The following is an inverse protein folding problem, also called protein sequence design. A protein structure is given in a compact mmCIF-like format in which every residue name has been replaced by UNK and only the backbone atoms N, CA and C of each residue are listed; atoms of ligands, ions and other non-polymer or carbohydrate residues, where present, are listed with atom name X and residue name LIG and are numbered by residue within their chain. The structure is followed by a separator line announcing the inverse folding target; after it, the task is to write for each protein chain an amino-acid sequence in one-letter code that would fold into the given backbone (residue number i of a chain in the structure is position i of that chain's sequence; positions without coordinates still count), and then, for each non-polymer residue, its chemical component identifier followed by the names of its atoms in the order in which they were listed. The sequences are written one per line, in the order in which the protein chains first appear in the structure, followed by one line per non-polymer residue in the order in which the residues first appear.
data_IF_630590656113
#
_entry.id   IF_630590656113
#
_cell.length_a   1.000
_cell.length_b   1.000
_cell.length_c   1.000
_cell.angle_alpha   90.00
_cell.angle_beta   90.00
_cell.angle_gamma   90.00
#
_symmetry.space_group_name_H-M   'P 1'
#
loop_
_entity.id
_entity.type
_entity.pdbx_description
1 polymer ?
#
# COMPACT_ATOMS: atom_id res chain seq x y z
N UNK A 1 -13.22 44.89 -8.26
CA UNK A 1 -12.45 45.00 -8.03
C UNK A 1 -11.98 44.22 -7.00
N UNK A 2 -12.02 43.00 -6.78
CA UNK A 2 -12.25 42.25 -6.04
C UNK A 2 -10.62 41.19 -6.14
N UNK A 3 -10.01 41.61 -4.73
CA UNK A 3 -8.90 40.97 -4.61
C UNK A 3 -8.79 39.36 -4.46
N UNK A 4 -8.81 38.80 -5.07
CA UNK A 4 -8.24 37.39 -4.90
C UNK A 4 -7.40 37.11 -4.09
N UNK A 5 -6.81 36.23 -2.36
CA UNK A 5 -6.07 36.22 -2.14
C UNK A 5 -4.97 34.85 -3.17
N UNK A 6 -4.10 35.49 -3.48
CA UNK A 6 -3.24 34.24 -4.78
C UNK A 6 -3.11 33.28 -3.97
N UNK A 7 -3.55 32.46 -4.53
CA UNK A 7 -3.91 30.55 -4.64
C UNK A 7 -2.08 30.11 -4.45
N UNK A 8 -1.97 29.71 -3.00
CA UNK A 8 -0.46 29.22 -2.66
C UNK A 8 -0.75 27.64 -3.63
N UNK A 9 -0.63 27.64 -4.76
CA UNK A 9 -0.18 26.84 -5.39
C UNK A 9 0.72 26.09 -5.27
N UNK A 10 0.88 24.77 -4.43
CA UNK A 10 1.79 24.36 -4.33
C UNK A 10 2.26 23.32 -5.69
N UNK A 11 3.08 24.18 -6.24
CA UNK A 11 3.99 23.51 -7.57
C UNK A 11 4.98 22.14 -7.04
N UNK A 12 4.59 21.31 -6.68
CA UNK A 12 5.28 20.59 -6.47
C UNK A 12 6.07 20.05 -7.45
N UNK A 13 7.63 20.40 -7.73
CA UNK A 13 8.80 20.27 -8.67
C UNK A 13 8.16 18.75 -9.43
N UNK A 14 8.88 18.36 -10.03
CA UNK A 14 9.21 17.31 -11.22
C UNK A 14 10.28 16.65 -10.09
N UNK A 15 9.53 16.04 -8.76
CA UNK A 15 10.68 15.12 -8.15
C UNK A 15 10.65 13.74 -8.58
N UNK A 16 11.89 13.25 -8.95
CA UNK A 16 12.23 11.77 -8.70
C UNK A 16 12.33 11.35 -7.19
N UNK A 17 11.31 11.09 -6.96
CA UNK A 17 10.77 10.81 -5.61
C UNK A 17 11.82 9.47 -5.22
N UNK A 18 12.77 9.31 -4.43
CA UNK A 18 13.36 8.14 -3.80
C UNK A 18 11.98 7.73 -2.68
N UNK A 19 11.81 6.68 -2.62
CA UNK A 19 11.20 5.67 -1.44
C UNK A 19 9.87 5.77 -1.46
N UNK A 20 9.10 4.92 -2.26
CA UNK A 20 7.44 4.61 -1.92
C UNK A 20 7.98 3.71 -0.29
N UNK A 21 8.07 4.40 1.09
CA UNK A 21 6.96 3.11 2.01
C UNK A 21 5.69 2.88 2.09
N UNK A 22 5.30 2.30 1.63
CA UNK A 22 3.78 1.54 1.40
C UNK A 22 3.85 0.72 2.57
N UNK A 23 5.38 0.28 2.88
CA UNK A 23 5.35 -0.89 3.83
C UNK A 23 5.58 -0.61 5.48
N UNK A 24 4.23 -0.67 6.04
CA UNK A 24 4.16 -0.26 7.33
C UNK A 24 4.52 -1.56 7.84
N UNK A 25 5.65 -1.81 9.15
CA UNK A 25 5.73 -2.46 9.73
C UNK A 25 4.21 -2.74 10.54
N UNK A 26 3.76 -4.06 10.32
CA UNK A 26 2.43 -4.05 10.93
C UNK A 26 3.22 -4.75 12.08
N UNK A 27 3.61 -4.10 13.65
CA UNK A 27 3.29 -4.55 14.87
C UNK A 27 2.68 -5.55 15.33
N UNK A 28 2.48 -6.53 15.14
CA UNK A 28 1.65 -8.04 15.40
C UNK A 28 2.69 -8.79 17.00
N UNK A 29 2.41 -8.73 17.76
CA UNK A 29 2.83 -9.00 18.61
C UNK A 29 4.22 -9.96 18.66
N UNK A 30 4.89 -10.13 18.73
CA UNK A 30 6.28 -11.04 18.23
C UNK A 30 7.44 -10.96 17.49
N UNK A 31 7.19 -10.47 16.32
CA UNK A 31 7.93 -10.79 15.35
C UNK A 31 8.17 -9.62 14.45
N UNK A 32 8.63 -8.49 14.36
CA UNK A 32 8.50 -7.37 12.90
C UNK A 32 8.61 -7.86 11.51
N UNK A 33 7.96 -8.45 10.62
CA UNK A 33 8.20 -8.83 9.01
C UNK A 33 8.63 -7.35 8.72
N UNK A 34 9.74 -7.11 8.73
CA UNK A 34 10.31 -6.34 7.58
C UNK A 34 10.25 -6.73 6.32
N UNK A 35 9.56 -6.82 5.32
CA UNK A 35 9.30 -6.94 4.34
C UNK A 35 10.23 -5.88 3.58
N UNK A 36 11.59 -6.36 3.25
CA UNK A 36 12.72 -5.93 2.27
C UNK A 36 11.86 -5.62 1.18
N UNK A 37 11.87 -4.77 0.12
CA UNK A 37 11.56 -4.40 -0.96
C UNK A 37 12.41 -3.02 -1.10
N UNK A 38 13.07 -3.10 -2.14
CA UNK A 38 13.48 -1.74 -2.38
C UNK A 38 12.76 -1.47 -3.38
N UNK A 39 12.18 -0.33 -3.82
CA UNK A 39 11.01 0.53 -4.91
C UNK A 39 11.34 1.81 -5.09
N UNK A 40 11.33 1.81 -6.67
CA UNK A 40 11.58 2.54 -7.64
C UNK A 40 10.20 3.47 -8.01
N UNK A 41 9.67 4.97 -8.33
CA UNK A 41 8.58 5.43 -8.78
C UNK A 41 9.42 6.43 -9.37
N UNK A 42 8.30 7.04 -10.49
CA UNK A 42 8.04 8.25 -11.22
C UNK A 42 6.65 8.45 -11.24
N UNK A 43 6.37 9.67 -10.68
CA UNK A 43 5.29 10.52 -11.01
C UNK A 43 5.17 11.41 -12.03
N UNK A 44 3.77 11.37 -12.71
CA UNK A 44 3.58 12.23 -14.04
C UNK A 44 2.48 12.82 -14.19
N UNK A 45 2.70 14.31 -14.32
CA UNK A 45 1.48 14.76 -14.42
C UNK A 45 0.91 15.10 -15.49
N UNK A 46 -0.56 14.26 -16.29
CA UNK A 46 -0.79 14.10 -17.39
C UNK A 46 -1.20 14.97 -18.12
N UNK A 47 -2.01 15.71 -16.87
CA UNK A 47 -3.18 16.84 -17.25
C UNK A 47 -3.19 17.66 -16.03
N UNK A 48 -3.02 19.12 -16.42
CA UNK A 48 -3.56 20.19 -15.42
C UNK A 48 -4.66 21.10 -15.30
N UNK A 49 -5.38 21.57 -15.02
CA UNK A 49 -6.54 22.48 -15.17
C UNK A 49 -5.76 23.76 -14.21
N UNK A 50 -6.99 24.29 -13.64
CA UNK A 50 -7.27 25.48 -12.97
C UNK A 50 -7.34 24.76 -11.43
N UNK A 51 -8.19 23.67 -11.08
CA UNK A 51 -8.77 22.83 -10.56
C UNK A 51 -8.80 21.13 -10.78
N UNK A 52 -8.19 20.76 -11.42
CA UNK A 52 -8.36 19.66 -11.85
C UNK A 52 -6.48 19.25 -12.46
N UNK A 53 -6.13 17.86 -11.81
CA UNK A 53 -4.87 17.39 -11.78
C UNK A 53 -5.40 15.71 -11.82
N UNK A 54 -4.79 15.15 -13.25
CA UNK A 54 -4.40 14.22 -13.19
C UNK A 54 -3.26 13.68 -13.65
N UNK A 55 -2.64 12.69 -12.40
CA UNK A 55 -1.16 12.16 -12.12
C UNK A 55 -1.18 10.86 -12.40
N UNK A 56 -0.63 10.23 -13.34
CA UNK A 56 0.38 8.79 -14.01
C UNK A 56 1.44 8.62 -12.79
N UNK A 57 1.12 7.17 -12.17
CA UNK A 57 2.12 6.70 -11.23
C UNK A 57 3.09 5.70 -12.26
N UNK A 58 4.06 5.27 -11.92
CA UNK A 58 5.03 3.51 -12.32
C UNK A 58 5.91 4.13 -11.56
N UNK A 59 5.30 2.66 -11.06
CA UNK A 59 6.70 1.88 -9.77
C UNK A 59 6.84 0.62 -10.26
N UNK A 60 8.23 0.50 -9.63
CA UNK A 60 8.98 -0.64 -9.72
C UNK A 60 9.72 -1.26 -8.46
N UNK A 61 8.98 -2.57 -8.11
CA UNK A 61 9.60 -2.92 -6.77
C UNK A 61 10.80 -3.92 -6.94
N UNK A 62 11.61 -4.07 -6.43
CA UNK A 62 12.83 -5.11 -6.70
C UNK A 62 12.84 -5.74 -5.17
N UNK A 63 12.88 -7.43 -5.53
CA UNK A 63 12.88 -8.06 -4.47
C UNK A 63 14.33 -8.29 -4.02
N UNK A 64 14.53 -7.43 -2.40
CA UNK A 64 15.66 -7.22 -1.53
C UNK A 64 15.14 -8.29 -0.47
N UNK A 65 14.39 -9.30 -0.28
CA UNK A 65 13.78 -10.04 0.82
C UNK A 65 13.80 -11.51 0.34
N UNK A 66 14.22 -12.23 1.19
CA UNK A 66 14.88 -13.59 0.96
C UNK A 66 13.25 -14.56 1.24
N UNK A 67 13.06 -15.14 0.41
CA UNK A 67 11.81 -16.70 0.23
C UNK A 67 12.40 -17.81 0.52
N UNK A 68 13.78 -17.54 0.64
CA UNK A 68 14.50 -19.25 1.09
C UNK A 68 14.23 -19.73 2.55
N UNK A 69 14.17 -18.88 3.72
CA UNK A 69 13.85 -18.81 4.97
C UNK A 69 12.92 -20.92 4.92
N UNK A 70 13.37 -21.54 6.09
CA UNK A 70 13.56 -22.44 6.53
C UNK A 70 13.04 -22.79 7.88
N UNK A 71 12.22 -23.26 7.96
CA UNK A 71 12.38 -23.57 9.52
C UNK A 71 12.08 -25.38 10.04
N UNK A 72 12.98 -25.79 11.16
CA UNK A 72 12.39 -27.24 11.43
C UNK A 72 11.45 -27.54 12.50
N UNK A 73 10.53 -28.53 11.94
CA UNK A 73 9.42 -28.35 13.06
C UNK A 73 9.73 -30.21 13.73
N UNK A 74 9.82 -29.77 14.89
CA UNK A 74 10.41 -31.02 16.22
C UNK A 74 9.49 -31.78 15.72
N UNK A 75 8.07 -32.10 15.68
CA UNK A 75 7.23 -33.00 16.14
C UNK A 75 6.79 -33.56 15.00
N UNK A 76 7.87 -33.49 13.34
CA UNK A 76 7.51 -34.10 12.22
C UNK A 76 8.87 -34.92 12.16
N UNK A 77 9.59 -35.37 12.79
CA UNK A 77 10.88 -36.32 12.54
C UNK A 77 11.82 -34.90 12.27
N UNK A 78 11.94 -34.28 12.53
CA UNK A 78 12.87 -33.02 12.35
C UNK A 78 13.06 -32.46 10.65
N UNK A 79 11.67 -32.35 10.32
CA UNK A 79 12.23 -32.17 8.80
C UNK A 79 11.82 -30.62 8.49
N UNK A 80 13.11 -30.61 7.40
CA UNK A 80 13.19 -28.35 6.86
C UNK A 80 11.80 -28.10 6.35
N UNK A 81 11.40 -26.87 6.14
CA UNK A 81 10.13 -27.18 5.53
C UNK A 81 10.34 -25.14 5.22
N UNK A 82 10.33 -24.51 4.35
CA UNK A 82 10.07 -23.51 4.13
C UNK A 82 8.67 -22.79 5.01
N UNK A 83 8.96 -21.27 5.44
CA UNK A 83 8.20 -20.84 6.30
C UNK A 83 6.81 -20.95 5.65
N UNK A 84 6.16 -20.52 6.32
CA UNK A 84 4.66 -20.14 5.53
C UNK A 84 4.59 -19.02 4.95
N UNK A 85 3.91 -18.56 4.08
CA UNK A 85 3.92 -17.70 3.27
C UNK A 85 3.87 -16.33 4.03
N UNK A 86 2.83 -15.87 5.07
CA UNK A 86 3.19 -14.75 5.86
C UNK A 86 4.26 -14.60 6.77
N UNK A 87 5.31 -15.38 6.89
CA UNK A 87 6.21 -15.27 7.49
C UNK A 87 7.60 -15.01 6.44
N UNK A 88 6.92 -15.18 5.34
CA UNK A 88 8.96 -14.62 4.45
C UNK A 88 8.80 -13.13 4.27
N UNK A 89 10.40 -12.97 4.14
CA UNK A 89 10.70 -11.66 4.15
C UNK A 89 10.84 -10.72 2.80
N UNK A 90 9.48 -11.42 1.89
CA UNK A 90 9.36 -10.98 0.37
C UNK A 90 9.17 -11.90 -0.31
N UNK A 91 8.20 -10.98 -1.86
CA UNK A 91 7.69 -11.73 -2.61
C UNK A 91 8.73 -12.26 -3.40
N UNK A 92 9.84 -11.90 -3.48
CA UNK A 92 10.99 -13.10 -4.31
C UNK A 92 10.17 -12.47 -6.07
N UNK A 93 9.67 -11.46 -6.45
CA UNK A 93 9.69 -11.48 -7.47
C UNK A 93 9.64 -9.69 -7.75
N UNK A 94 9.90 -9.69 -8.94
CA UNK A 94 9.95 -8.02 -9.40
C UNK A 94 8.29 -7.60 -9.52
N UNK A 95 7.70 -6.44 -9.17
CA UNK A 95 6.47 -5.98 -9.39
C UNK A 95 6.52 -4.64 -9.79
N UNK A 96 5.20 -4.87 -10.96
CA UNK A 96 5.00 -3.01 -11.63
C UNK A 96 4.37 -2.91 -10.54
N UNK A 97 4.23 -1.41 -10.56
CA UNK A 97 3.09 -0.81 -9.70
C UNK A 97 2.61 0.47 -10.98
N UNK A 98 1.48 0.29 -11.59
CA UNK A 98 1.45 1.48 -12.30
C UNK A 98 0.04 2.20 -11.78
N UNK A 99 -0.14 2.71 -11.79
CA UNK A 99 -1.36 3.73 -11.02
C UNK A 99 -2.04 5.27 -11.65
N UNK A 100 -3.08 5.47 -11.56
CA UNK A 100 -3.32 7.01 -12.11
C UNK A 100 -4.27 7.32 -11.06
N UNK A 101 -4.19 8.84 -10.67
CA UNK A 101 -4.42 9.55 -9.64
C UNK A 101 -5.59 10.88 -10.21
N UNK A 102 -6.57 11.55 -10.13
CA UNK A 102 -7.33 12.58 -10.53
C UNK A 102 -7.52 13.11 -9.39
N UNK A 103 -7.01 14.35 -9.11
CA UNK A 103 -7.65 14.98 -8.13
C UNK A 103 -8.50 16.48 -8.18
N UNK A 104 -9.30 16.92 -7.67
CA UNK A 104 -10.13 18.16 -7.99
C UNK A 104 -9.92 18.62 -6.94
N UNK A 105 -9.49 20.25 -6.90
CA UNK A 105 -9.07 21.25 -5.92
C UNK A 105 -10.87 22.06 -5.63
N UNK A 106 -11.35 22.44 -4.81
CA UNK A 106 -12.40 23.40 -4.53
C UNK A 106 -11.52 24.57 -3.24
N UNK A 107 -12.89 25.51 -3.20
CA UNK A 107 -11.83 27.13 -2.16
C UNK A 107 -11.46 26.38 -0.63
N UNK A 108 -12.18 25.19 -0.07
CA UNK A 108 -11.83 24.81 0.87
C UNK A 108 -11.78 23.05 1.26
N UNK A 109 -11.31 22.56 0.05
CA UNK A 109 -10.86 21.05 0.38
C UNK A 109 -10.56 20.19 -1.01
N UNK A 110 -10.39 19.03 -1.39
CA UNK A 110 -9.94 18.15 -2.43
C UNK A 110 -11.23 17.24 -2.15
N UNK A 111 -11.31 17.29 -3.72
CA UNK A 111 -11.64 14.89 -3.77
C UNK A 111 -10.64 14.68 -4.71
N UNK A 112 -10.04 13.41 -4.51
CA UNK A 112 -9.34 13.05 -5.74
C UNK A 112 -9.97 10.69 -5.45
N UNK A 113 -9.60 10.59 -6.24
CA UNK A 113 -9.90 9.12 -6.98
C UNK A 113 -8.64 8.67 -7.64
N UNK A 114 -8.32 8.15 -6.94
CA UNK A 114 -7.06 6.87 -7.65
C UNK A 114 -6.92 5.42 -7.74
N UNK A 115 -6.79 4.75 -8.89
CA UNK A 115 -6.30 3.75 -8.45
C UNK A 115 -4.86 3.27 -8.84
N UNK A 116 -4.38 2.00 -8.28
CA UNK A 116 -3.31 1.82 -8.12
C UNK A 116 -3.31 0.10 -8.36
N UNK A 117 -2.31 -0.63 -8.91
CA UNK A 117 -1.74 -1.87 -9.27
C UNK A 117 -0.55 -2.29 -8.50
N UNK A 118 -0.14 -3.69 -7.97
CA UNK A 118 1.00 -3.86 -7.34
C UNK A 118 0.88 -5.31 -8.32
N UNK A 119 1.37 -5.78 -9.41
CA UNK A 119 1.77 -6.96 -10.14
C UNK A 119 2.92 -7.65 -10.30
N UNK A 120 2.85 -8.78 -9.77
CA UNK A 120 4.46 -9.27 -9.75
C UNK A 120 4.74 -9.64 -11.52
N UNK A 121 5.83 -9.48 -11.72
CA UNK A 121 6.36 -10.05 -12.87
C UNK A 121 6.83 -11.45 -12.97
N UNK A 122 6.33 -12.53 -13.44
CA UNK A 122 6.49 -13.66 -13.35
C UNK A 122 6.54 -14.34 -12.04
N UNK A 123 7.21 -15.80 -12.15
CA UNK A 123 7.43 -15.98 -10.69
C UNK A 123 8.66 -16.37 -10.20
N UNK A 124 8.52 -16.34 -8.78
CA UNK A 124 10.09 -16.14 -8.05
C UNK A 124 10.89 -17.87 -8.52
N UNK A 125 12.01 -17.56 -7.91
CA UNK A 125 12.46 -19.02 -7.84
C UNK A 125 12.41 -19.91 -7.17
N UNK A 126 11.02 -19.82 -5.92
CA UNK A 126 10.56 -21.02 -5.44
C UNK A 126 9.01 -21.48 -6.24
N UNK A 127 9.08 -20.83 -7.52
CA UNK A 127 8.12 -21.56 -8.85
C UNK A 127 6.45 -20.76 -8.61
N UNK A 128 6.52 -19.68 -7.34
CA UNK A 128 5.29 -19.06 -7.49
C UNK A 128 5.26 -17.42 -7.46
N UNK A 129 3.87 -16.75 -7.25
CA UNK A 129 4.20 -15.40 -7.54
C UNK A 129 3.15 -14.93 -6.41
N UNK A 130 3.32 -13.87 -6.21
CA UNK A 130 1.86 -13.21 -5.11
C UNK A 130 0.97 -12.68 -5.96
N UNK A 131 0.25 -12.10 -4.65
CA UNK A 131 -1.30 -11.72 -5.55
C UNK A 131 -1.04 -10.54 -6.27
N UNK A 132 -1.95 -10.94 -7.65
CA UNK A 132 -1.90 -8.78 -8.15
C UNK A 132 -2.92 -8.34 -7.19
N UNK A 133 -2.53 -7.14 -7.03
CA UNK A 133 -3.54 -6.05 -6.09
C UNK A 133 -4.07 -5.02 -6.28
N UNK A 134 -5.10 -4.89 -6.57
CA UNK A 134 -5.70 -3.91 -7.65
C UNK A 134 -6.16 -3.12 -6.19
N UNK A 135 -5.54 -1.33 -6.57
CA UNK A 135 -6.83 -1.02 -5.49
C UNK A 135 -7.49 0.60 -5.80
N UNK A 136 -8.50 0.75 -5.61
CA UNK A 136 -9.21 1.76 -6.37
C UNK A 136 -9.68 2.91 -4.45
N UNK A 137 -8.83 3.81 -4.51
CA UNK A 137 -9.01 4.85 -3.36
C UNK A 137 -10.37 6.11 -3.78
N UNK A 138 -11.14 6.47 -3.43
CA UNK A 138 -11.51 7.84 -3.49
C UNK A 138 -11.74 8.69 -1.69
N UNK A 139 -11.59 9.87 -2.31
CA UNK A 139 -10.85 10.46 -0.41
C UNK A 139 -11.82 11.78 -0.86
N UNK A 140 -12.07 12.37 0.27
CA UNK A 140 -12.48 14.10 0.43
C UNK A 140 -11.44 15.08 1.54
N UNK A 141 -10.67 16.20 1.21
CA UNK A 141 -10.20 16.66 1.99
C UNK A 141 -10.58 17.60 2.76
N UNK A 142 -11.32 18.39 3.41
CA UNK A 142 -12.00 19.34 3.45
C UNK A 142 -10.91 20.39 5.25
N UNK A 143 -10.45 21.59 4.41
CA UNK A 143 -9.33 22.60 5.15
C UNK A 143 -10.39 23.14 6.04
N UNK A 144 -10.17 22.77 7.42
CA UNK A 144 -11.06 23.30 8.51
C UNK A 144 -10.37 24.87 8.72
N UNK A 145 -9.37 25.02 8.88
CA UNK A 145 -8.14 26.32 9.05
C UNK A 145 -7.49 26.30 8.28
N UNK A 146 -6.40 27.11 8.41
CA UNK A 146 -4.94 27.58 7.20
C UNK A 146 -3.95 26.22 7.60
N UNK A 147 -4.22 25.66 9.06
CA UNK A 147 -3.17 24.75 9.25
C UNK A 147 -4.02 22.97 9.79
N UNK A 148 -5.18 23.11 9.66
CA UNK A 148 -6.16 21.78 10.22
C UNK A 148 -6.90 21.15 8.51
N UNK A 149 -6.78 20.25 8.63
CA UNK A 149 -7.97 19.41 7.49
C UNK A 149 -7.79 18.01 8.28
N UNK A 150 -9.53 18.19 7.51
CA UNK A 150 -9.97 16.52 7.96
C UNK A 150 -10.77 15.67 6.59
N UNK A 151 -9.84 14.32 6.44
CA UNK A 151 -9.98 13.48 5.26
C UNK A 151 -11.03 12.31 5.91
N UNK A 152 -11.58 11.78 4.56
CA UNK A 152 -12.56 10.80 4.87
C UNK A 152 -11.85 10.01 3.42
N UNK A 153 -11.51 8.90 3.81
CA UNK A 153 -11.18 8.20 2.21
C UNK A 153 -11.68 6.30 2.57
N UNK A 154 -12.73 6.14 1.10
CA UNK A 154 -12.75 4.77 1.12
C UNK A 154 -11.70 4.32 0.03
N UNK A 155 -11.25 3.01 0.77
CA UNK A 155 -10.52 1.89 0.30
C UNK A 155 -11.03 1.02 -0.56
N UNK A 156 -11.01 0.59 -1.66
CA UNK A 156 -11.46 -0.66 -2.02
C UNK A 156 -10.06 -1.52 -2.53
N UNK A 157 -9.50 -2.56 -1.88
CA UNK A 157 -8.88 -3.52 -2.31
C UNK A 157 -9.27 -4.74 -2.55
N UNK A 158 -8.32 -5.50 -4.06
CA UNK A 158 -8.64 -6.53 -4.65
C UNK A 158 -7.27 -7.45 -4.94
N UNK A 159 -7.41 -8.13 -3.98
CA UNK A 159 -6.40 -9.00 -3.79
C UNK A 159 -6.03 -11.08 -5.00
N UNK A 160 -5.88 -11.15 -6.19
CA UNK A 160 -6.04 -12.59 -6.73
C UNK A 160 -4.92 -13.46 -5.60
N UNK A 161 -5.30 -14.92 -6.19
CA UNK A 161 -4.32 -15.65 -5.44
C UNK A 161 -3.18 -16.00 -5.63
N UNK A 162 -2.43 -16.54 -5.03
CA UNK A 162 -1.08 -16.76 -5.48
C UNK A 162 -0.91 -17.93 -6.60
N UNK A 163 -0.35 -17.54 -7.90
CA UNK A 163 0.35 -18.49 -8.79
C UNK A 163 1.12 -19.22 -8.82
N UNK A 164 0.70 -20.51 -9.50
CA UNK A 164 2.07 -21.40 -8.93
C UNK A 164 2.41 -22.66 -8.08
N UNK A 165 3.19 -22.55 -7.48
CA UNK A 165 3.35 -23.65 -6.40
C UNK A 165 5.34 -23.71 -5.69
N UNK A 166 5.04 -23.29 -4.22
CA UNK A 166 6.74 -23.94 -3.71
C UNK A 166 6.59 -25.21 -3.41
N UNK A 167 7.53 -26.08 -4.10
CA UNK A 167 7.53 -27.41 -3.72
C UNK A 167 8.20 -27.67 -2.21
N UNK A 168 8.55 -26.71 -1.57
CA UNK A 168 9.29 -26.65 -0.21
C UNK A 168 8.21 -26.53 0.75
N UNK A 169 6.88 -26.18 0.08
CA UNK A 169 5.51 -25.43 0.66
C UNK A 169 5.21 -26.95 1.36
N UNK A 170 4.51 -26.76 2.49
CA UNK A 170 4.33 -28.33 3.28
C UNK A 170 2.94 -28.82 2.73
N UNK A 171 2.73 -29.57 2.16
CA UNK A 171 1.51 -30.25 1.58
C UNK A 171 0.41 -30.47 2.69
N UNK A 172 -0.36 -29.66 3.32
CA UNK A 172 -1.61 -29.92 3.95
C UNK A 172 -1.11 -29.92 5.44
N UNK A 173 -1.93 -29.37 6.17
CA UNK A 173 -2.07 -29.03 7.33
C UNK A 173 -1.50 -27.59 8.06
N UNK A 174 -1.18 -26.43 7.60
CA UNK A 174 -0.99 -25.35 7.86
C UNK A 174 -1.70 -24.62 6.77
N UNK A 175 -3.35 -24.02 6.94
CA UNK A 175 -3.99 -23.16 5.72
C UNK A 175 -3.29 -21.94 5.30
N UNK A 176 -2.21 -21.43 5.89
CA UNK A 176 -1.52 -20.24 5.42
C UNK A 176 -0.12 -20.57 4.39
N UNK A 177 -0.33 -21.94 4.53
CA UNK A 177 0.82 -22.23 2.92
C UNK A 177 -0.35 -22.57 1.83
N UNK A 178 -1.42 -22.18 1.77
CA UNK A 178 -2.46 -22.92 0.46
C UNK A 178 -2.38 -21.78 -0.43
N UNK A 179 -1.78 -21.46 -1.81
CA UNK A 179 -1.59 -21.09 -2.77
C UNK A 179 -2.81 -20.06 -2.76
N UNK A 180 -4.12 -20.95 -2.98
CA UNK A 180 -5.55 -20.59 -3.35
C UNK A 180 -6.10 -19.65 -2.30
N UNK A 181 -5.22 -19.72 -1.14
CA UNK A 181 -6.49 -18.76 0.22
C UNK A 181 -4.75 -17.44 0.57
N UNK A 182 -4.73 -16.77 -0.73
CA UNK A 182 -4.54 -16.09 -1.05
C UNK A 182 -5.17 -14.64 -1.11
N UNK A 183 -6.14 -14.93 -1.60
CA UNK A 183 -6.68 -13.47 -2.27
C UNK A 183 -7.90 -13.17 -1.66
N UNK A 184 -8.68 -12.49 -2.04
CA UNK A 184 -10.35 -11.83 -1.14
C UNK A 184 -10.17 -10.37 -1.61
N UNK A 185 -11.32 -9.78 -0.82
CA UNK A 185 -11.30 -8.21 -1.14
C UNK A 185 -11.69 -7.83 0.17
N UNK A 186 -11.27 -6.49 0.26
CA UNK A 186 -11.77 -5.63 1.65
C UNK A 186 -12.07 -4.21 1.47
N UNK A 187 -12.64 -3.49 1.97
CA UNK A 187 -13.61 -2.30 2.04
C UNK A 187 -12.77 -1.89 3.39
N UNK A 188 -12.51 -0.43 3.30
CA UNK A 188 -11.66 0.14 4.30
C UNK A 188 -12.06 1.36 4.31
N UNK A 189 -12.54 2.36 5.35
CA UNK A 189 -13.16 3.76 5.70
C UNK A 189 -11.82 4.45 6.27
N UNK A 190 -11.27 5.32 6.03
CA UNK A 190 -9.82 5.97 6.23
C UNK A 190 -10.26 7.65 6.83
N UNK A 191 -10.12 7.81 8.32
CA UNK A 191 -11.06 8.82 8.55
C UNK A 191 -9.67 9.62 9.45
N UNK A 192 -9.36 10.93 8.81
CA UNK A 192 -7.92 11.35 8.70
C UNK A 192 -8.09 12.97 9.21
N UNK A 193 -6.96 12.96 9.94
CA UNK A 193 -6.72 14.71 10.47
C UNK A 193 -5.03 14.48 10.26
N UNK A 194 -4.93 16.19 9.46
CA UNK A 194 -3.80 17.06 8.87
C UNK A 194 -3.60 17.76 9.38
N UNK A 195 -2.43 17.96 10.17
CA UNK A 195 -1.67 19.06 10.57
C UNK A 195 -0.53 19.65 9.70
N UNK A 196 -0.80 21.21 9.73
CA UNK A 196 0.26 21.73 9.22
C UNK A 196 0.84 23.01 10.00
N UNK A 197 2.26 22.71 10.48
CA UNK A 197 2.89 23.12 11.10
C UNK A 197 4.46 23.65 10.94
N UNK A 198 4.83 24.59 10.52
CA UNK A 198 5.89 25.45 10.22
C UNK A 198 6.69 24.53 8.89
N UNK A 199 5.70 24.53 8.14
CA UNK A 199 6.12 23.50 6.28
C UNK A 199 6.28 22.15 6.80
N UNK A 200 5.88 21.75 8.22
CA UNK A 200 5.82 20.27 8.13
C UNK A 200 4.27 20.07 8.26
N UNK A 201 4.08 18.82 7.93
CA UNK A 201 2.51 18.48 7.59
C UNK A 201 2.57 16.45 8.24
N UNK A 202 1.66 16.60 9.32
CA UNK A 202 1.02 15.57 10.21
C UNK A 202 0.21 15.09 10.04
N UNK A 203 -0.12 13.39 9.09
CA UNK A 203 -1.31 13.04 8.89
C UNK A 203 -1.42 12.45 10.04
N UNK A 204 -2.42 12.14 10.44
CA UNK A 204 -2.64 11.10 11.38
C UNK A 204 -4.07 10.36 10.72
N UNK A 205 -4.09 9.00 10.42
CA UNK A 205 -5.65 8.39 9.51
C UNK A 205 -5.87 7.20 10.65
N UNK A 206 -6.94 7.04 11.31
CA UNK A 206 -8.00 5.08 11.63
C UNK A 206 -8.75 5.28 10.66
N UNK A 207 -8.09 3.97 10.58
CA UNK A 207 -8.83 2.94 8.97
C UNK A 207 -9.44 1.90 9.56
N UNK A 208 -10.72 1.81 9.95
CA UNK A 208 -11.45 0.88 10.32
C UNK A 208 -11.61 -0.06 8.63
N UNK A 209 -11.61 -1.68 9.04
CA UNK A 209 -12.16 -2.44 7.68
C UNK A 209 -13.90 -2.83 7.79
N UNK A 210 -14.26 -2.13 6.99
CA UNK A 210 -15.84 -2.32 6.91
C UNK A 210 -16.51 -3.49 6.37
N UNK A 211 -15.84 -4.34 5.57
CA UNK A 211 -15.88 -5.45 4.71
C UNK A 211 -14.82 -6.22 4.90
N UNK A 212 -14.42 -7.20 4.74
CA UNK A 212 -13.82 -8.12 3.98
C UNK A 212 -14.26 -9.65 3.88
N UNK A 213 -13.81 -10.42 2.56
CA UNK A 213 -14.07 -11.36 2.04
C UNK A 213 -12.68 -11.86 1.60
N UNK A 214 -12.28 -12.97 2.66
CA UNK A 214 -10.53 -12.94 2.23
C UNK A 214 -10.64 -14.87 1.57
N UNK A 215 -10.35 -15.14 0.85
CA UNK A 215 -10.27 -16.97 0.17
C UNK A 215 -9.60 -17.72 1.49
N UNK A 216 -10.44 -18.47 1.79
CA UNK A 216 -9.69 -19.62 2.60
C UNK A 216 -9.03 -19.06 4.27
N UNK A 217 -8.16 -19.85 4.89
CA UNK A 217 -7.55 -19.23 6.36
C UNK A 217 -6.72 -17.79 5.88
N UNK A 218 -6.99 -16.50 6.34
CA UNK A 218 -6.13 -15.65 6.63
C UNK A 218 -6.42 -15.05 7.48
N UNK A 219 -5.64 -14.43 7.98
CA UNK A 219 -5.74 -13.17 9.66
C UNK A 219 -6.46 -11.87 8.63
N UNK A 220 -7.56 -11.44 9.64
CA UNK A 220 -8.65 -10.58 9.30
C UNK A 220 -7.75 -9.41 10.10
N UNK A 221 -7.91 -8.01 9.55
CA UNK A 221 -7.60 -6.67 9.87
C UNK A 221 -8.83 -5.88 10.10
N UNK A 222 -9.05 -5.92 11.15
CA UNK A 222 -10.22 -4.79 11.92
C UNK A 222 -10.04 -3.67 12.15
N UNK A 223 -8.93 -3.02 12.08
CA UNK A 223 -8.29 -1.71 11.83
C UNK A 223 -7.03 -1.46 11.95
N UNK A 224 -6.61 -0.55 10.75
CA UNK A 224 -5.01 0.16 11.27
C UNK A 224 -5.50 1.68 11.43
N UNK A 225 -4.22 2.00 12.09
CA UNK A 225 -3.30 3.31 12.47
C UNK A 225 -2.31 3.47 11.54
N UNK A 226 -2.52 4.88 10.52
CA UNK A 226 -1.43 5.48 9.88
C UNK A 226 -0.96 6.72 10.79
N UNK A 227 0.61 7.03 11.09
CA UNK A 227 1.10 8.00 11.32
C UNK A 227 2.10 8.40 10.07
N UNK A 228 1.71 9.86 9.42
CA UNK A 228 3.12 9.93 8.08
C UNK A 228 3.07 11.46 8.84
N UNK A 229 4.83 11.70 8.61
CA UNK A 229 5.03 13.11 8.93
C UNK A 229 5.86 13.29 7.44
N UNK A 230 5.66 14.57 6.74
CA UNK A 230 6.93 15.04 5.66
C UNK A 230 7.18 16.61 5.74
N UNK A 231 7.79 16.60 5.36
CA UNK A 231 8.52 18.11 5.23
C UNK A 231 9.23 18.48 4.02
N UNK A 232 8.83 19.80 3.80
CA UNK A 232 9.54 20.31 2.75
C UNK A 232 10.91 21.02 2.81
N UNK A 233 11.92 20.60 2.09
CA UNK A 233 13.11 21.27 2.44
C UNK A 233 13.89 21.73 1.22
N UNK A 234 13.93 23.01 1.34
CA UNK A 234 13.98 24.89 0.39
C UNK A 234 15.64 24.68 0.64
#
# INVERSE_FOLDING_TARGET
MTNRPESVSLKLPTCFGFIDRSEFATLAHGNAVVNTAAGFGALWRVFQDEDDDLIANLGFSVPTGSVFRTTTIPTAGAVVQALPFPMRLGSGTFNARPGLTWKHYEDFGSLGLQFNTDIPVGRNYRGYSVSDVYKLNAWYSHLATDNLAFSVRLENEWRTDYDGRDPMAPNGGIGTNVESFRGGYSLNLGLGVMFLVEGQLLNVEFVPTLFQDLNGVQLETDWTLAVSWSTTIH
#
